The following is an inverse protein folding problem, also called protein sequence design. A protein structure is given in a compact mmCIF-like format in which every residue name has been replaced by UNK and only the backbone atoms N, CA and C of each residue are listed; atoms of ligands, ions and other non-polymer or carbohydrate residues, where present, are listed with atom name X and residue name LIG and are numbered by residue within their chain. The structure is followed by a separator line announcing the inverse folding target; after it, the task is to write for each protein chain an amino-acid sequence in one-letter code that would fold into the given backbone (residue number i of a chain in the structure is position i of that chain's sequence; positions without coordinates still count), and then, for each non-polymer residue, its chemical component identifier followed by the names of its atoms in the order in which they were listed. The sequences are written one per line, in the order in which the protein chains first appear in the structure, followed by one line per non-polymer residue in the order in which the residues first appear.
data_IF_711892429245
#
_entry.id   IF_711892429245
#
_cell.length_a   1.000
_cell.length_b   1.000
_cell.length_c   1.000
_cell.angle_alpha   90.00
_cell.angle_beta   90.00
_cell.angle_gamma   90.00
#
_symmetry.space_group_name_H-M   'P 1'
#
loop_
_entity.id
_entity.type
_entity.pdbx_description
1 polymer ?
#
# COMPACT_ATOMS: atom_id res chain seq x y z
N UNK A 1 24.31 1.57 8.34
CA UNK A 1 23.38 0.82 9.04
C UNK A 1 23.14 -0.45 8.42
N UNK A 2 22.57 -1.27 9.62
CA UNK A 2 22.27 -2.82 8.90
C UNK A 2 20.32 -2.98 8.68
N UNK A 3 19.78 -3.36 8.53
CA UNK A 3 18.48 -3.24 8.07
C UNK A 3 17.55 -4.00 9.30
N UNK A 4 18.37 -4.46 10.33
CA UNK A 4 17.93 -4.53 11.36
C UNK A 4 17.97 -3.51 12.30
N UNK A 5 18.34 -2.55 12.20
CA UNK A 5 18.74 -1.29 12.69
C UNK A 5 17.19 -0.71 12.34
N UNK A 6 16.78 -0.78 11.06
CA UNK A 6 15.44 0.20 10.47
C UNK A 6 14.20 -0.34 11.12
N UNK A 7 14.68 -1.77 11.55
CA UNK A 7 13.19 -2.42 12.14
C UNK A 7 13.10 -2.03 13.39
N UNK A 8 14.17 -1.94 14.49
CA UNK A 8 14.36 -1.53 15.87
C UNK A 8 14.09 -0.22 16.31
N UNK A 9 14.77 0.65 15.22
CA UNK A 9 14.16 1.91 15.39
C UNK A 9 12.23 2.13 14.82
N UNK A 10 12.01 1.57 14.41
CA UNK A 10 10.34 1.51 13.73
C UNK A 10 9.89 0.78 15.43
N UNK A 11 10.42 0.13 16.26
CA UNK A 11 9.59 -0.38 17.63
C UNK A 11 10.17 0.40 18.50
N UNK A 12 10.58 1.67 18.69
CA UNK A 12 11.03 2.84 19.90
C UNK A 12 9.88 3.74 20.25
N UNK A 13 8.69 4.29 18.57
CA UNK A 13 8.37 5.06 18.47
C UNK A 13 6.64 5.42 18.83
N UNK A 14 6.07 4.00 19.31
CA UNK A 14 4.86 3.87 19.44
C UNK A 14 4.36 4.73 20.97
N UNK A 15 3.98 5.52 20.65
CA UNK A 15 3.21 6.31 22.12
C UNK A 15 1.92 5.35 22.64
N UNK A 16 1.94 5.41 24.07
CA UNK A 16 0.67 4.93 24.40
C UNK A 16 -0.82 5.19 24.09
N UNK A 17 -1.47 4.21 24.50
CA UNK A 17 -3.18 4.38 24.34
C UNK A 17 -3.47 5.29 24.70
N UNK A 18 -3.97 6.40 24.87
CA UNK A 18 -5.34 6.81 25.47
C UNK A 18 -5.64 7.96 24.43
N UNK A 19 -7.08 7.85 25.06
CA UNK A 19 -8.60 7.91 24.27
C UNK A 19 -8.72 8.11 22.82
N UNK A 20 -9.34 7.55 22.19
CA UNK A 20 -9.97 6.85 20.62
C UNK A 20 -10.50 5.31 20.97
N UNK A 21 -11.40 5.44 21.69
CA UNK A 21 -12.60 4.20 21.26
C UNK A 21 -13.97 5.35 21.38
N UNK A 22 -14.98 4.58 20.73
CA UNK A 22 -16.39 4.58 20.27
C UNK A 22 -15.78 5.96 18.96
N UNK A 23 -16.62 5.95 17.86
CA UNK A 23 -18.06 5.02 17.25
C UNK A 23 -17.59 4.57 16.36
N UNK A 24 -18.59 3.50 15.03
CA UNK A 24 -19.95 3.27 15.42
C UNK A 24 -19.43 1.40 14.58
N UNK A 25 -21.08 0.56 15.34
CA UNK A 25 -21.16 -0.44 14.29
C UNK A 25 -21.58 -0.77 12.85
N UNK A 26 -21.02 -1.41 11.91
CA UNK A 26 -21.01 -1.43 10.31
C UNK A 26 -20.06 -1.85 9.84
N UNK A 27 -19.32 -2.57 8.82
CA UNK A 27 -18.89 -3.01 8.10
C UNK A 27 -18.14 -1.62 7.64
N UNK A 28 -16.77 -2.17 7.75
CA UNK A 28 -15.21 -1.26 7.00
C UNK A 28 -15.64 0.05 8.10
N UNK A 29 -14.55 0.49 8.48
CA UNK A 29 -14.56 1.65 9.44
C UNK A 29 -14.44 2.60 8.80
N UNK A 30 -15.10 3.89 8.28
CA UNK A 30 -14.77 4.91 7.51
C UNK A 30 -13.92 5.76 7.87
N UNK A 31 -13.14 6.09 7.10
CA UNK A 31 -11.70 6.96 7.21
C UNK A 31 -11.98 8.37 7.30
N UNK A 32 -12.11 9.19 8.02
CA UNK A 32 -11.99 10.45 7.76
C UNK A 32 -10.87 10.51 6.51
N UNK A 33 -11.67 11.70 5.50
CA UNK A 33 -10.19 12.17 4.67
C UNK A 33 -9.85 13.49 4.68
N UNK A 34 -8.96 13.90 4.44
CA UNK A 34 -8.58 15.52 4.60
C UNK A 34 -9.15 15.60 3.01
N UNK A 35 -10.03 16.55 2.45
CA UNK A 35 -10.44 17.27 1.36
C UNK A 35 -9.26 17.43 0.32
N UNK A 36 -8.31 17.94 1.42
CA UNK A 36 -6.96 18.94 0.78
C UNK A 36 -6.09 17.40 -0.02
N UNK A 37 -5.97 16.46 0.37
CA UNK A 37 -5.41 15.18 -0.32
C UNK A 37 -6.65 14.43 -0.96
N UNK A 38 -7.68 14.21 -0.92
CA UNK A 38 -8.67 13.03 -2.07
C UNK A 38 -8.11 13.17 -3.24
N UNK A 39 -8.18 12.21 -3.98
CA UNK A 39 -8.37 11.79 -5.33
C UNK A 39 -9.42 12.43 -6.11
N UNK A 40 -9.58 13.34 -6.85
CA UNK A 40 -11.44 13.23 -8.02
C UNK A 40 -10.92 12.10 -8.32
N UNK A 41 -12.54 11.47 -9.12
CA UNK A 41 -12.50 10.53 -9.91
C UNK A 41 -13.54 10.88 -10.66
N UNK A 42 -13.27 11.35 -11.86
CA UNK A 42 -14.96 11.86 -12.89
C UNK A 42 -15.34 12.91 -12.75
N UNK A 43 -16.14 13.65 -13.84
CA UNK A 43 -16.64 14.69 -13.73
C UNK A 43 -18.07 15.01 -12.58
N UNK A 44 -17.94 13.89 -11.69
CA UNK A 44 -19.16 13.30 -10.78
C UNK A 44 -18.70 13.24 -9.42
N UNK A 45 -17.03 13.74 -9.46
CA UNK A 45 -16.53 13.36 -8.24
C UNK A 45 -16.81 12.07 -7.56
N UNK A 46 -16.55 11.02 -8.07
CA UNK A 46 -16.91 9.73 -7.61
C UNK A 46 -16.66 9.78 -6.53
N UNK A 47 -17.26 9.07 -5.39
CA UNK A 47 -16.28 8.92 -4.03
C UNK A 47 -15.61 7.41 -3.80
N UNK A 48 -14.37 7.82 -3.83
CA UNK A 48 -13.65 6.43 -3.39
C UNK A 48 -12.42 7.15 -2.16
N UNK A 49 -12.91 6.13 -0.96
CA UNK A 49 -11.84 6.32 0.00
C UNK A 49 -10.60 6.41 -0.05
N UNK A 50 -9.55 7.24 -0.79
CA UNK A 50 -8.18 7.14 -1.40
C UNK A 50 -7.38 8.52 -0.98
N UNK A 51 -6.51 8.60 -0.58
CA UNK A 51 -5.75 9.60 -0.86
C UNK A 51 -3.86 9.94 -1.29
N UNK A 52 -3.64 10.81 -2.07
CA UNK A 52 -2.33 11.17 -2.78
C UNK A 52 -1.68 10.91 -1.22
N UNK A 53 0.01 10.58 -1.48
CA UNK A 53 0.95 10.33 -0.46
C UNK A 53 2.11 11.01 -1.23
N UNK A 54 2.44 12.21 -1.06
CA UNK A 54 3.77 12.44 -1.51
C UNK A 54 5.20 12.69 -0.35
N UNK A 55 5.74 12.49 -0.49
CA UNK A 55 7.03 12.01 0.51
C UNK A 55 8.06 12.27 -0.66
N UNK A 56 9.16 13.61 -0.33
CA UNK A 56 10.37 13.85 -0.44
C UNK A 56 11.44 13.38 0.14
N UNK A 57 12.21 13.06 -0.86
CA UNK A 57 13.51 11.88 -0.86
C UNK A 57 14.48 12.85 -1.44
N UNK A 58 15.32 13.79 -0.45
CA UNK A 58 16.37 14.33 -0.89
C UNK A 58 15.72 15.57 -2.20
N UNK A 59 16.15 15.84 -3.13
CA UNK A 59 16.02 16.48 -4.09
C UNK A 59 14.79 16.16 -4.86
N UNK A 60 14.39 14.57 -4.94
CA UNK A 60 13.15 13.91 -5.46
C UNK A 60 11.65 13.73 -4.62
N UNK A 61 10.40 13.63 -5.10
CA UNK A 61 9.24 13.33 -5.00
C UNK A 61 8.63 12.17 -5.28
N UNK A 62 8.54 10.51 -4.16
CA UNK A 62 8.22 9.86 -4.33
C UNK A 62 6.39 10.23 -4.21
N UNK A 63 5.81 9.74 -5.28
CA UNK A 63 4.00 9.78 -5.10
C UNK A 63 3.12 8.51 -5.10
N UNK A 64 2.16 8.71 -4.17
CA UNK A 64 1.85 7.57 -4.11
C UNK A 64 0.43 7.93 -4.29
N UNK A 65 -0.96 6.93 -4.42
CA UNK A 65 -2.17 7.11 -4.21
C UNK A 65 -2.27 5.63 -2.74
N UNK A 66 -2.89 6.40 -1.96
CA UNK A 66 -2.88 4.98 -1.25
C UNK A 66 -4.70 4.91 -0.66
N UNK A 67 -5.00 3.95 -1.13
CA UNK A 67 -6.27 3.32 -1.48
C UNK A 67 -7.23 2.14 -0.31
N UNK A 68 -8.33 2.27 0.01
CA UNK A 68 -9.22 1.37 0.14
C UNK A 68 -9.34 -0.09 -0.95
N UNK A 69 -9.56 -1.44 -0.25
CA UNK A 69 -9.42 -1.98 -1.05
C UNK A 69 -10.90 -1.83 -1.76
N UNK A 70 -11.14 -2.28 -3.31
CA UNK A 70 -12.36 -1.71 -4.11
C UNK A 70 -13.30 -3.04 -3.39
N UNK A 71 -14.33 -2.09 -3.25
CA UNK A 71 -15.68 -3.19 -2.69
C UNK A 71 -17.32 -3.07 -3.81
N UNK A 72 -17.75 -4.13 -3.68
CA UNK A 72 -18.96 -4.54 -4.79
C UNK A 72 -19.31 -3.00 -4.87
N UNK A 73 -19.51 -3.17 -6.39
CA UNK A 73 -19.89 -1.35 -7.14
C UNK A 73 -18.80 -0.13 -6.94
N UNK A 74 -17.93 -0.62 -7.13
CA UNK A 74 -16.76 0.46 -7.00
C UNK A 74 -15.32 0.49 -7.39
N UNK A 75 -15.56 -0.71 -8.05
CA UNK A 75 -14.69 -1.33 -8.77
C UNK A 75 -14.41 -0.53 -10.17
N UNK A 76 -15.06 -0.09 -10.70
CA UNK A 76 -15.47 1.00 -11.64
C UNK A 76 -14.11 2.40 -11.33
N UNK A 77 -15.05 3.05 -10.50
CA UNK A 77 -14.19 4.30 -10.04
C UNK A 77 -13.07 3.78 -9.79
N UNK A 78 -12.47 2.76 -9.38
CA UNK A 78 -11.42 2.37 -9.10
C UNK A 78 -10.30 2.34 -10.03
N UNK A 79 -10.65 1.94 -11.25
CA UNK A 79 -9.96 2.14 -12.78
C UNK A 79 -10.06 3.48 -13.20
N UNK A 80 -11.24 3.97 -13.26
CA UNK A 80 -11.34 5.22 -13.31
C UNK A 80 -9.65 5.80 -13.19
N UNK A 81 -9.67 5.77 -11.50
CA UNK A 81 -8.79 6.74 -10.87
C UNK A 81 -7.33 6.19 -11.17
N UNK A 82 -7.60 4.67 -11.57
CA UNK A 82 -5.62 4.41 -12.56
C UNK A 82 -5.54 4.56 -13.64
N UNK A 83 -6.88 5.16 -14.31
CA UNK A 83 -6.56 5.72 -15.92
C UNK A 83 -6.08 7.21 -15.74
N UNK A 84 -7.29 7.77 -15.06
CA UNK A 84 -6.96 9.30 -14.81
C UNK A 84 -5.69 9.70 -14.70
N UNK A 85 -5.28 9.08 -13.38
CA UNK A 85 -3.96 9.44 -12.45
C UNK A 85 -2.62 8.62 -13.09
N UNK A 86 -2.84 7.82 -14.83
CA UNK A 86 -1.80 6.68 -15.47
C UNK A 86 -1.22 6.57 -14.94
N UNK A 87 -1.64 5.75 -13.60
CA UNK A 87 -0.70 4.84 -12.87
C UNK A 87 -0.42 3.87 -13.62
N UNK A 88 0.63 3.27 -13.49
CA UNK A 88 1.53 1.99 -14.30
C UNK A 88 1.56 0.79 -13.22
N UNK A 89 1.54 1.12 -12.00
CA UNK A 89 1.63 0.10 -11.28
C UNK A 89 0.60 0.44 -9.85
N UNK A 90 -0.21 -1.22 -9.04
CA UNK A 90 -0.72 -1.23 -8.03
C UNK A 90 0.07 -2.45 -7.62
N UNK A 91 -0.05 -1.99 -6.12
CA UNK A 91 0.59 -3.05 -5.00
C UNK A 91 -0.21 -3.23 -3.69
N UNK A 92 -1.12 -4.36 -4.15
CA UNK A 92 -1.96 -5.17 -3.48
C UNK A 92 -0.95 -5.60 -2.41
N UNK A 93 -1.26 -5.64 -0.99
CA UNK A 93 -0.70 -5.51 0.39
C UNK A 93 -2.29 -6.28 1.36
N UNK A 94 -2.98 -7.09 0.24
CA UNK A 94 -4.00 -7.76 1.23
C UNK A 94 -4.53 -9.21 0.63
N UNK A 95 -5.03 -10.34 0.96
CA UNK A 95 -5.91 -11.11 0.77
C UNK A 95 -6.89 -10.81 0.12
N UNK A 96 -7.84 -11.01 -0.48
CA UNK A 96 -9.14 -11.19 -0.65
C UNK A 96 -10.26 -11.05 0.35
N UNK A 97 -10.29 -12.55 1.09
CA UNK A 97 -10.62 -12.70 2.09
C UNK A 97 -9.57 -13.62 3.35
N UNK A 98 -10.01 -12.96 4.33
CA UNK A 98 -8.72 -13.34 5.49
C UNK A 98 -9.82 -13.52 7.23
N UNK A 99 -9.46 -14.42 7.41
CA UNK A 99 -10.16 -15.27 8.75
C UNK A 99 -11.84 -15.28 8.27
N UNK A 100 -12.38 -15.29 7.36
CA UNK A 100 -13.68 -15.39 6.67
C UNK A 100 -14.05 -14.37 6.31
N UNK A 101 -13.32 -13.19 6.85
CA UNK A 101 -13.63 -11.93 6.19
C UNK A 101 -13.51 -11.14 4.96
N UNK A 102 -13.98 -10.89 4.18
CA UNK A 102 -13.81 -9.95 2.64
C UNK A 102 -13.14 -8.35 2.92
N UNK A 103 -12.02 -8.09 2.69
CA UNK A 103 -10.81 -7.42 2.56
C UNK A 103 -10.76 -6.73 1.63
N UNK A 104 -10.85 -7.54 0.54
CA UNK A 104 -10.84 -6.73 -0.87
C UNK A 104 -11.98 -7.44 -1.86
N UNK A 105 -12.72 -6.99 -2.78
CA UNK A 105 -13.58 -7.51 -3.66
C UNK A 105 -12.22 -7.84 -5.04
N UNK A 106 -12.22 -9.28 -5.41
CA UNK A 106 -11.60 -8.50 -6.78
C UNK A 106 -11.90 -7.65 -7.96
N UNK A 107 -10.86 -7.31 -8.76
CA UNK A 107 -11.33 -6.09 -9.19
C UNK A 107 -10.51 -6.23 -10.91
N UNK A 108 -9.81 -7.04 -10.88
CA UNK A 108 -9.41 -7.43 -12.19
C UNK A 108 -9.69 -8.61 -13.29
N UNK A 109 -9.14 -8.53 -14.25
CA UNK A 109 -9.92 -9.79 -14.87
C UNK A 109 -9.41 -11.51 -14.58
N UNK A 110 -9.32 -12.52 -14.71
CA UNK A 110 -9.39 -13.92 -13.99
C UNK A 110 -8.48 -14.58 -15.30
N UNK A 111 -8.89 -14.22 -16.13
CA UNK A 111 -8.54 -15.21 -17.53
C UNK A 111 -8.05 -14.32 -18.73
N UNK A 112 -7.34 -14.95 -19.57
CA UNK A 112 -6.40 -14.20 -20.76
C UNK A 112 -7.64 -14.03 -21.74
N UNK A 113 -8.43 -14.92 -22.10
CA UNK A 113 -9.60 -14.81 -23.50
C UNK A 113 -10.78 -14.36 -22.93
N UNK A 114 -11.09 -13.41 -21.80
CA UNK A 114 -12.17 -12.89 -20.91
C UNK A 114 -11.92 -11.96 -20.17
N UNK A 115 -12.13 -10.71 -21.13
CA UNK A 115 -11.88 -8.86 -20.68
C UNK A 115 -13.22 -8.72 -18.98
N UNK A 116 -12.32 -8.17 -18.04
CA UNK A 116 -13.51 -7.42 -17.88
C UNK A 116 -14.11 -6.29 -18.13
N UNK A 117 -15.48 -6.27 -18.20
CA UNK A 117 -16.13 -4.70 -18.56
C UNK A 117 -16.03 -3.94 -17.25
N UNK A 118 -15.90 -2.81 -17.51
CA UNK A 118 -16.22 -1.93 -16.65
C UNK A 118 -17.07 -1.00 -17.76
N UNK A 119 -17.83 0.29 -17.01
CA UNK A 119 -18.24 1.45 -17.95
C UNK A 119 -17.45 1.96 -19.05
N UNK A 120 -16.49 2.43 -18.75
CA UNK A 120 -15.73 3.27 -19.72
C UNK A 120 -14.42 2.36 -20.37
N UNK A 121 -14.12 1.44 -19.99
CA UNK A 121 -12.80 0.40 -20.09
C UNK A 121 -13.02 -1.05 -20.22
N UNK A 122 -12.45 -1.92 -21.12
CA UNK A 122 -12.17 -3.25 -20.94
C UNK A 122 -10.84 -3.77 -20.44
N UNK A 123 -10.58 -4.62 -19.46
CA UNK A 123 -9.58 -4.85 -19.02
C UNK A 123 -9.19 -6.14 -19.38
N UNK A 124 -8.15 -6.08 -19.98
CA UNK A 124 -7.66 -7.82 -20.43
C UNK A 124 -6.63 -8.58 -19.96
N UNK A 125 -6.36 -9.55 -19.23
CA UNK A 125 -4.89 -10.25 -18.39
C UNK A 125 -4.39 -10.41 -19.88
N UNK A 126 -2.96 -9.88 -19.47
CA UNK A 126 -2.12 -9.24 -20.64
C UNK A 126 -0.89 -11.23 -20.66
N UNK A 127 -0.62 -10.83 -19.01
CA UNK A 127 0.36 -11.87 -18.11
C UNK A 127 -0.05 -12.07 -17.04
N UNK A 128 0.06 -13.21 -16.50
CA UNK A 128 -0.41 -13.81 -15.40
C UNK A 128 1.02 -14.31 -14.44
N UNK A 129 2.12 -14.31 -13.32
CA UNK A 129 2.68 -15.06 -13.17
C UNK A 129 2.29 -15.26 -11.35
N UNK A 130 3.08 -16.83 -10.77
CA UNK A 130 2.84 -16.58 -9.38
C UNK A 130 4.05 -16.67 -8.60
N UNK A 131 4.93 -16.12 -8.36
CA UNK A 131 6.26 -15.98 -7.40
C UNK A 131 6.16 -16.41 -6.09
N UNK A 132 5.93 -17.39 -5.39
CA UNK A 132 6.13 -17.73 -4.10
C UNK A 132 5.21 -16.76 -3.22
N UNK A 133 6.09 -16.07 -2.62
CA UNK A 133 4.80 -14.91 -1.78
C UNK A 133 4.82 -13.25 -2.75
N UNK A 134 4.53 -13.51 -3.80
CA UNK A 134 4.01 -12.39 -4.55
C UNK A 134 3.49 -12.79 -6.04
N UNK A 135 2.18 -12.32 -6.44
CA UNK A 135 1.69 -12.28 -7.58
C UNK A 135 1.89 -11.24 -8.73
N UNK A 136 2.29 -11.28 -10.07
CA UNK A 136 2.06 -10.53 -10.86
C UNK A 136 1.36 -10.71 -11.77
N UNK A 137 0.52 -9.26 -12.39
CA UNK A 137 -0.53 -9.49 -13.26
C UNK A 137 0.03 -8.15 -14.27
N UNK A 138 -0.03 -8.39 -15.69
CA UNK A 138 -0.12 -7.36 -16.83
C UNK A 138 -1.25 -7.19 -17.32
N UNK A 139 -1.98 -6.40 -16.97
CA UNK A 139 -3.43 -5.60 -17.02
C UNK A 139 -3.21 -4.88 -18.44
N UNK A 140 -3.40 -5.01 -19.59
CA UNK A 140 -3.71 -4.28 -20.69
C UNK A 140 -5.35 -3.44 -20.88
N UNK A 141 -5.41 -2.75 -20.28
CA UNK A 141 -6.58 -1.36 -20.09
C UNK A 141 -6.89 -0.71 -21.53
N UNK A 142 -8.14 -0.66 -21.94
CA UNK A 142 -7.97 -0.27 -23.29
C UNK A 142 -9.62 0.55 -23.08
N UNK A 143 -9.47 2.05 -23.30
CA UNK A 143 -10.55 3.06 -23.46
C UNK A 143 -11.51 2.61 -24.37
N UNK A 144 -12.64 3.04 -24.26
CA UNK A 144 -14.11 2.47 -25.29
C UNK A 144 -13.86 3.70 -26.19
N UNK A 145 -13.81 4.92 -25.45
CA UNK A 145 -14.67 5.99 -26.67
C UNK A 145 -13.37 6.10 -27.64
N UNK A 146 -11.75 6.28 -26.93
CA UNK A 146 -10.49 6.68 -27.80
C UNK A 146 -9.81 5.57 -28.15
N UNK A 147 -10.11 4.28 -27.89
CA UNK A 147 -9.51 3.23 -28.33
C UNK A 147 -8.06 3.08 -27.61
N UNK A 148 -7.52 4.07 -26.52
CA UNK A 148 -6.35 4.70 -25.73
C UNK A 148 -5.81 3.22 -25.18
N UNK A 149 -4.77 2.66 -24.93
CA UNK A 149 -4.07 1.62 -23.96
C UNK A 149 -3.41 2.18 -23.09
N UNK A 150 -3.36 1.57 -21.90
CA UNK A 150 -2.60 1.41 -20.39
C UNK A 150 -1.96 0.50 -20.14
N UNK A 151 -0.81 0.20 -20.04
CA UNK A 151 -0.60 -1.50 -19.50
C UNK A 151 -0.49 -1.02 -17.69
N UNK A 152 -0.87 -1.76 -17.03
CA UNK A 152 -0.62 -1.69 -15.67
C UNK A 152 -0.35 -3.00 -15.12
N UNK A 153 0.34 -2.79 -14.07
CA UNK A 153 1.65 -3.53 -13.68
C UNK A 153 0.64 -4.12 -11.99
N UNK A 154 -0.04 -5.35 -11.96
CA UNK A 154 -0.70 -5.49 -10.54
C UNK A 154 -0.23 -6.49 -9.79
N UNK A 155 0.60 -5.90 -8.56
CA UNK A 155 1.66 -6.48 -7.75
C UNK A 155 0.90 -7.27 -6.99
N UNK A 156 0.85 -8.55 -6.15
CA UNK A 156 -0.04 -8.78 -4.77
C UNK A 156 0.66 -9.43 -4.22
N UNK A 157 1.61 -9.14 -2.76
CA UNK A 157 1.87 -9.37 -1.74
C UNK A 157 1.15 -10.29 -1.29
N UNK A 158 1.56 -11.26 -0.79
CA UNK A 158 0.37 -12.85 -0.30
C UNK A 158 0.94 -13.65 1.35
N UNK A 159 2.21 -13.02 1.48
CA UNK A 159 2.70 -13.17 2.73
C UNK A 159 2.28 -12.41 3.96
N UNK A 160 1.45 -11.46 3.83
CA UNK A 160 1.29 -10.55 4.89
C UNK A 160 -0.18 -10.89 5.66
N UNK A 161 -0.02 -11.44 6.73
CA UNK A 161 -1.16 -11.27 7.61
C UNK A 161 -1.84 -9.98 7.96
N UNK A 162 -3.11 -10.14 7.92
CA UNK A 162 -4.31 -8.73 8.45
C UNK A 162 -3.43 -8.00 9.93
N UNK A 163 -3.03 -8.92 10.88
CA UNK A 163 -2.55 -8.27 12.25
C UNK A 163 -1.38 -8.97 12.48
N UNK A 164 0.11 -8.92 11.77
CA UNK A 164 1.24 -9.50 11.92
C UNK A 164 2.35 -8.11 11.03
N UNK A 165 3.16 -8.56 11.26
CA UNK A 165 4.18 -8.34 10.03
C UNK A 165 4.47 -8.96 9.03
N UNK A 166 4.68 -8.91 7.85
CA UNK A 166 5.22 -9.73 6.99
C UNK A 166 5.48 -10.93 7.63
N UNK A 167 6.30 -12.70 6.85
CA UNK A 167 6.86 -13.30 7.35
C UNK A 167 8.15 -13.55 6.99
N UNK A 168 8.40 -12.49 6.65
CA UNK A 168 9.79 -12.34 6.03
C UNK A 168 10.06 -10.70 5.33
N UNK A 169 11.13 -9.70 6.34
CA UNK A 169 11.56 -8.47 5.87
C UNK A 169 11.95 -8.49 4.31
N UNK A 170 12.99 -9.85 3.95
CA UNK A 170 13.91 -10.15 2.48
C UNK A 170 12.73 -10.23 1.59
N UNK A 171 11.77 -10.84 2.07
CA UNK A 171 10.10 -10.60 0.66
C UNK A 171 9.68 -9.41 0.63
N UNK A 172 9.36 -9.04 1.49
CA UNK A 172 8.88 -7.39 1.35
C UNK A 172 9.94 -6.29 0.61
N UNK A 173 10.98 -6.21 0.83
CA UNK A 173 12.58 -5.94 0.17
C UNK A 173 12.46 -6.06 -1.14
N UNK A 174 12.36 -7.50 -1.25
CA UNK A 174 12.24 -7.64 -2.75
C UNK A 174 11.15 -7.53 -3.39
N UNK A 175 9.95 -7.42 -2.75
CA UNK A 175 8.87 -6.87 -3.78
C UNK A 175 8.69 -5.51 -3.93
N UNK A 176 9.22 -4.58 -2.55
CA UNK A 176 9.40 -2.92 -3.13
C UNK A 176 10.57 -2.89 -4.17
N UNK A 177 11.77 -3.63 -4.67
CA UNK A 177 12.64 -3.36 -5.28
C UNK A 177 11.89 -3.63 -6.84
N UNK A 178 11.41 -4.96 -6.94
CA UNK A 178 10.57 -5.38 -8.13
C UNK A 178 9.70 -4.19 -8.87
N UNK A 179 9.08 -3.25 -7.28
CA UNK A 179 7.84 -2.53 -7.62
C UNK A 179 8.30 -0.96 -8.20
N UNK A 180 9.30 -0.81 -7.60
CA UNK A 180 10.41 0.49 -8.14
C UNK A 180 11.01 -0.16 -9.45
N UNK A 181 11.46 -0.97 -10.38
CA UNK A 181 11.94 -1.57 -11.22
C UNK A 181 11.16 -1.63 -12.26
N UNK A 182 9.85 -1.79 -11.59
CA UNK A 182 8.56 -2.15 -13.40
C UNK A 182 7.73 -0.67 -13.20
N UNK A 183 8.06 0.26 -11.83
CA UNK A 183 7.23 1.60 -11.95
C UNK A 183 7.68 2.26 -13.09
N UNK A 184 7.27 3.12 -14.18
CA UNK A 184 7.71 3.94 -14.97
C UNK A 184 6.83 5.19 -15.08
N UNK A 185 5.54 5.27 -14.70
CA UNK A 185 4.99 6.67 -14.79
C UNK A 185 3.76 6.34 -13.50
N UNK A 186 3.23 8.25 -13.43
CA UNK A 186 2.20 7.97 -12.54
C UNK A 186 2.23 7.63 -11.07
N UNK A 187 1.55 8.08 -10.31
CA UNK A 187 1.25 7.71 -8.75
C UNK A 187 1.01 5.69 -8.81
N UNK A 188 2.27 5.35 -7.93
CA UNK A 188 1.92 3.74 -7.40
C UNK A 188 1.01 4.10 -6.78
N UNK A 189 -0.17 3.37 -6.73
CA UNK A 189 -1.42 3.26 -6.41
C UNK A 189 -1.09 1.40 -5.52
N UNK A 190 -0.88 2.33 -4.20
CA UNK A 190 -1.18 1.19 -2.91
C UNK A 190 -2.13 1.01 -2.31
N UNK A 191 -2.87 -0.29 -1.91
CA UNK A 191 -3.98 -0.62 -1.23
C UNK A 191 -3.67 -2.02 -0.60
N UNK A 192 -4.19 -1.93 0.85
CA UNK A 192 -4.56 -2.87 0.90
C UNK A 192 -6.32 -3.40 1.27
N UNK A 193 -6.38 -3.56 2.55
CA UNK A 193 -7.79 -3.50 2.73
C UNK A 193 -8.58 -2.37 3.26
N UNK A 194 -8.10 -1.06 4.41
CA UNK A 194 -8.53 0.05 4.46
C UNK A 194 -7.51 1.01 4.21
N UNK A 195 -6.55 0.95 3.25
CA UNK A 195 -4.95 1.81 3.00
C UNK A 195 -4.92 1.96 3.59
N UNK A 196 -4.63 1.89 4.75
CA UNK A 196 -3.91 2.74 6.23
C UNK A 196 -2.38 1.67 6.90
N UNK A 197 -2.61 0.72 7.43
CA UNK A 197 -2.33 -0.06 7.68
C UNK A 197 -0.74 -0.44 7.16
N UNK A 198 -0.86 -1.76 6.49
CA UNK A 198 -0.23 -2.53 5.31
C UNK A 198 0.09 -1.74 4.29
N UNK A 199 -0.81 -1.16 3.58
CA UNK A 199 0.04 0.27 3.15
C UNK A 199 0.69 1.35 3.33
N UNK A 200 0.92 1.72 4.27
CA UNK A 200 1.69 2.26 5.16
C UNK A 200 3.15 2.12 5.66
N UNK A 201 2.90 0.71 6.34
CA UNK A 201 4.25 0.08 6.35
C UNK A 201 4.89 0.15 4.84
N UNK A 202 4.41 -0.12 3.90
CA UNK A 202 5.06 -0.53 2.33
C UNK A 202 5.59 0.91 2.11
N UNK A 203 4.54 1.99 1.99
CA UNK A 203 5.32 3.26 1.55
C UNK A 203 6.49 3.81 3.13
N UNK A 204 6.51 3.84 4.11
CA UNK A 204 6.86 3.98 4.83
C UNK A 204 8.52 3.91 4.84
N UNK A 205 8.38 2.21 4.15
CA UNK A 205 9.67 1.23 4.18
C UNK A 205 10.04 1.66 3.20
N UNK A 206 9.43 1.69 2.01
CA UNK A 206 10.20 2.51 0.21
C UNK A 206 10.58 3.88 0.49
N UNK A 207 10.47 4.52 1.40
CA UNK A 207 10.83 5.98 1.55
C UNK A 207 11.79 5.82 1.95
N UNK A 208 12.13 4.78 3.39
CA UNK A 208 13.14 4.61 3.96
C UNK A 208 14.20 3.84 3.24
N UNK A 209 14.05 3.06 2.19
CA UNK A 209 15.13 2.13 1.32
C UNK A 209 15.23 3.66 0.44
N UNK A 210 15.06 4.48 0.07
CA UNK A 210 15.07 5.25 -0.65
C UNK A 210 16.34 6.03 -0.29
N UNK A 211 16.10 6.93 1.26
CA UNK A 211 16.75 7.49 2.10
C UNK A 211 18.36 6.78 1.73
N UNK A 212 18.21 5.81 2.40
CA UNK A 212 19.50 4.89 2.73
C UNK A 212 20.20 4.44 1.38
N UNK A 213 19.80 4.30 -0.02
CA UNK A 213 20.24 4.37 -1.03
C UNK A 213 20.78 5.78 -1.52
N UNK A 214 20.46 6.91 -0.79
CA UNK A 214 20.88 8.15 -1.53
C UNK A 214 21.81 8.65 -0.18
N UNK A 215 22.36 7.72 0.91
CA UNK A 215 23.00 8.09 2.38
C UNK A 215 21.96 9.65 2.62
N UNK A 216 20.79 10.26 2.93
CA UNK A 216 20.43 10.51 3.33
C UNK A 216 19.73 10.32 4.97
N UNK A 217 19.43 11.62 5.97
CA UNK A 217 19.01 11.28 7.26
C UNK A 217 17.83 10.46 7.52
N UNK A 218 17.29 9.50 8.10
CA UNK A 218 16.39 8.69 8.13
C UNK A 218 16.06 9.57 9.65
N UNK A 219 14.58 9.88 9.45
CA UNK A 219 13.60 10.05 10.61
C UNK A 219 12.35 9.63 10.15
N UNK A 220 12.20 8.44 11.06
CA UNK A 220 11.32 7.89 11.01
C UNK A 220 9.79 8.27 10.85
N UNK A 221 9.79 8.80 12.52
CA UNK A 221 8.59 9.50 12.95
C UNK A 221 8.45 10.52 12.30
N UNK A 222 9.57 11.35 11.51
CA UNK A 222 8.56 12.60 10.43
C UNK A 222 8.03 11.92 9.06
N UNK A 223 8.54 10.86 9.35
CA UNK A 223 8.24 10.20 7.16
C UNK A 223 6.76 9.61 8.16
N UNK A 224 5.99 9.17 8.98
CA UNK A 224 5.20 9.20 9.86
C UNK A 224 4.16 10.03 9.73
N UNK A 225 4.50 11.11 10.52
CA UNK A 225 3.85 12.10 10.70
C UNK A 225 3.64 12.51 9.49
N UNK A 226 4.18 13.23 8.29
CA UNK A 226 4.06 13.33 7.13
C UNK A 226 3.17 12.25 6.61
N UNK A 227 3.01 11.08 6.49
CA UNK A 227 2.09 10.40 5.60
C UNK A 227 0.98 10.64 6.79
N UNK A 228 0.51 11.00 8.04
CA UNK A 228 -0.51 10.65 9.04
C UNK A 228 -1.30 12.35 8.73
N UNK A 229 -0.16 13.43 7.91
CA UNK A 229 -0.60 14.74 7.97
C UNK A 229 -1.66 14.42 6.62
N UNK A 230 -1.08 13.76 5.56
CA UNK A 230 -1.61 13.46 3.85
C UNK A 230 -2.81 12.38 4.26
N UNK A 231 -3.00 11.69 4.98
CA UNK A 231 -4.09 10.76 4.83
C UNK A 231 -4.07 10.12 6.70
N UNK A 232 -5.01 10.05 7.06
CA UNK A 232 -5.60 10.02 8.68
C UNK A 232 -5.37 8.19 8.67
N UNK A 233 -4.70 8.03 10.21
CA UNK A 233 -4.51 6.71 10.69
C UNK A 233 -3.59 5.89 9.77
N UNK A 234 -2.44 6.14 9.02
CA UNK A 234 -1.45 5.55 8.45
C UNK A 234 -0.70 5.21 9.40
N UNK A 235 -0.34 3.93 9.25
CA UNK A 235 0.52 2.31 10.53
C UNK A 235 0.07 2.40 11.85
N UNK A 236 -1.32 1.70 11.83
CA UNK A 236 -2.15 1.75 13.21
C UNK A 236 -1.82 0.84 14.24
N UNK A 237 -0.89 0.24 13.86
CA UNK A 237 -0.30 -1.22 15.23
C UNK A 237 0.67 -1.65 15.67
N UNK A 238 1.11 -1.50 16.58
CA UNK A 238 2.32 -2.01 17.17
C UNK A 238 2.64 -3.62 16.33
N UNK A 239 1.65 -4.16 16.32
CA UNK A 239 1.43 -5.90 15.70
C UNK A 239 2.36 -5.92 14.37
N UNK A 240 1.89 -5.26 13.80
CA UNK A 240 2.62 -5.16 12.48
C UNK A 240 4.27 -4.86 11.92
N UNK A 241 4.53 -4.69 13.23
CA UNK A 241 6.27 -4.69 13.47
C UNK A 241 6.70 -5.92 14.85
N UNK A 242 6.11 -6.06 15.23
CA UNK A 242 6.65 -6.86 16.58
C UNK A 242 6.56 -8.81 16.29
N UNK A 243 7.14 -9.07 14.99
CA UNK A 243 7.48 -10.21 14.55
C UNK A 243 8.71 -10.83 15.70
N UNK A 244 9.59 -10.62 16.72
CA UNK A 244 10.48 -11.09 17.19
C UNK A 244 10.87 -10.35 17.99
N UNK A 245 10.35 -11.09 19.63
CA UNK A 245 10.34 -10.65 21.12
C UNK A 245 12.13 -10.92 21.50
N UNK A 246 13.12 -10.49 20.80
CA UNK A 246 14.15 -10.49 21.39
C UNK A 246 14.69 -10.00 22.63
N UNK A 247 15.02 -10.94 23.74
CA UNK A 247 14.81 -10.94 25.06
C UNK A 247 16.44 -10.13 24.87
N UNK A 248 16.95 -9.42 24.77
CA UNK A 248 18.20 -8.66 25.77
C UNK A 248 18.03 -9.43 27.25
N UNK A 249 19.43 -9.90 26.77
CA UNK A 249 19.91 -10.43 28.13
C UNK A 249 21.11 -9.70 28.74
N UNK A 250 20.41 -9.34 29.94
CA UNK A 250 21.32 -7.98 30.33
C UNK A 250 22.76 -8.50 30.87
N UNK A 251 23.56 -7.28 29.23
CA UNK A 251 25.01 -7.23 29.89
C UNK A 251 25.40 -6.69 31.05
N UNK A 252 26.27 -7.04 31.60
CA UNK A 252 27.29 -6.23 32.15
C UNK A 252 26.77 -6.91 34.00
N UNK A 253 27.85 -7.76 34.65
CA UNK A 253 28.37 -7.95 36.23
C UNK A 253 30.02 -8.10 35.32
N UNK A 254 30.43 -6.82 35.01
CA UNK A 254 32.18 -6.47 35.70
C UNK A 254 32.31 -6.79 37.33
N UNK A 255 32.68 -7.74 38.42
CA UNK A 255 32.81 -7.72 39.46
C UNK A 255 34.09 -8.56 39.63
N UNK A 256 35.25 -8.27 40.53
CA UNK A 256 36.23 -8.77 39.76
C UNK A 256 36.60 -10.44 40.43
#
# INVERSE_FOLDING_TARGET
MTLRACFIYLELFVVPRHNLFLLYGGNQKRCILDDKTRVPVGENEGYINVSYIRMKVGTEELLYISAQGPLPGTQDNFWQMVWENKSDVIAMMTQEVERGRVKCHKYWPEKLDVPKETSRYQLHLDNYQMLGYFHIKVIKMVEKESGDIQFVKHLKFTTWPDHGTPHSSEQLVCFMRYMRTVHAKGPIIVHCSAGMSRSGVLICTDVILSLIEKDLSINVSGIVKEMRLQRHGMIQTKVSISGHSVRMLPSGEYIN
#
